data_IF_678726791585
#
_entry.id   IF_678726791585
#
_cell.length_a   1.000
_cell.length_b   1.000
_cell.length_c   1.000
_cell.angle_alpha   90.00
_cell.angle_beta   90.00
_cell.angle_gamma   90.00
#
_symmetry.space_group_name_H-M   'P 1'
#
loop_
_entity.id
_entity.type
_entity.pdbx_description
1 polymer ?
#
# COMPACT_ATOMS: atom_id res chain seq x y z
N UNK A 1 3.18 -1.20 -4.41
CA UNK A 1 3.80 -2.26 -4.08
C UNK A 1 2.94 -2.96 -2.56
N UNK A 2 1.90 -1.88 -1.83
CA UNK A 2 0.64 -2.13 -1.41
C UNK A 2 -0.44 -3.01 -1.82
N UNK A 3 -0.34 -2.69 -3.14
CA UNK A 3 -1.93 -3.63 -3.76
C UNK A 3 -1.37 -5.01 -3.76
N UNK A 4 0.00 -4.78 -4.72
CA UNK A 4 0.60 -6.30 -4.89
C UNK A 4 0.43 -6.95 -3.72
N UNK A 5 1.49 -6.77 -2.68
CA UNK A 5 1.31 -7.24 -1.43
C UNK A 5 0.30 -7.59 -0.97
N UNK A 6 -0.70 -7.19 -0.70
CA UNK A 6 -2.46 -7.59 -0.49
C UNK A 6 -2.89 -8.60 -1.66
N UNK A 7 -2.55 -8.55 -2.79
CA UNK A 7 -3.62 -9.44 -3.68
C UNK A 7 -2.70 -10.68 -3.47
N UNK A 8 -1.51 -11.05 -3.26
CA UNK A 8 -0.86 -12.54 -2.45
C UNK A 8 -1.04 -12.34 -1.21
N UNK A 9 -1.65 -12.10 -0.49
CA UNK A 9 -2.09 -12.03 0.92
C UNK A 9 -1.32 -12.11 2.04
N UNK A 10 -0.21 -11.02 1.81
CA UNK A 10 0.52 -10.48 2.77
C UNK A 10 0.21 -9.25 2.94
N UNK A 11 0.53 -8.68 4.57
CA UNK A 11 0.67 -7.38 4.96
C UNK A 11 1.61 -6.36 4.43
N UNK A 12 1.51 -5.23 4.25
CA UNK A 12 2.42 -4.18 3.38
C UNK A 12 3.16 -3.37 4.93
N UNK A 13 4.24 -3.31 5.43
CA UNK A 13 4.54 -2.63 6.79
C UNK A 13 5.87 -1.95 6.27
N UNK A 14 5.38 -0.45 5.98
CA UNK A 14 6.25 0.37 5.76
C UNK A 14 6.86 0.94 6.63
N UNK A 15 8.14 1.13 6.36
CA UNK A 15 9.20 1.81 7.37
C UNK A 15 9.29 3.11 7.05
N UNK A 16 9.41 4.10 8.88
CA UNK A 16 10.26 5.45 8.14
C UNK A 16 11.08 5.93 9.36
N UNK A 17 12.03 6.75 8.94
CA UNK A 17 13.50 6.73 9.18
C UNK A 17 13.17 8.36 9.81
N UNK A 18 13.16 8.43 11.20
CA UNK A 18 12.99 10.34 11.71
C UNK A 18 14.05 10.95 11.42
N UNK A 19 14.62 11.96 11.73
CA UNK A 19 15.52 13.00 11.47
C UNK A 19 16.65 12.92 13.11
N UNK A 20 17.15 13.29 12.79
CA UNK A 20 18.29 13.29 14.28
C UNK A 20 17.82 14.00 15.31
N UNK A 21 16.70 14.75 14.98
CA UNK A 21 15.82 15.10 15.85
C UNK A 21 14.93 14.82 16.12
N UNK A 22 14.30 13.61 15.86
CA UNK A 22 13.31 12.62 16.19
C UNK A 22 12.30 13.34 15.28
N UNK A 23 11.87 14.20 14.40
CA UNK A 23 11.17 14.66 13.03
C UNK A 23 10.80 13.48 12.15
N UNK A 24 9.39 13.00 11.39
CA UNK A 24 9.29 12.64 10.42
C UNK A 24 9.40 13.75 9.49
N UNK A 25 10.57 13.48 8.54
CA UNK A 25 10.65 14.59 7.78
C UNK A 25 9.54 14.69 6.52
N UNK A 26 9.01 16.24 5.96
CA UNK A 26 7.99 16.35 5.50
C UNK A 26 7.84 15.31 4.19
N UNK A 27 8.73 14.96 3.22
CA UNK A 27 8.68 14.17 2.32
C UNK A 27 8.20 13.03 2.37
N UNK A 28 8.27 12.07 3.86
CA UNK A 28 7.63 11.19 4.71
C UNK A 28 6.00 11.18 5.16
N UNK A 29 5.85 12.58 5.35
CA UNK A 29 4.56 13.12 5.98
C UNK A 29 3.46 13.35 4.79
N UNK A 30 3.93 13.79 3.56
CA UNK A 30 3.20 13.84 2.28
C UNK A 30 3.20 12.41 1.68
N UNK A 31 4.03 11.27 2.00
CA UNK A 31 3.68 10.35 1.51
C UNK A 31 2.53 9.49 1.91
N UNK A 32 2.55 9.46 3.25
CA UNK A 32 1.63 8.93 4.54
C UNK A 32 0.35 9.43 5.02
N UNK A 33 0.36 10.94 3.77
CA UNK A 33 -0.87 11.49 3.88
C UNK A 33 -1.27 10.86 2.69
N UNK A 34 -0.68 11.09 1.67
CA UNK A 34 -1.26 10.61 0.41
C UNK A 34 -1.69 8.95 0.20
N UNK A 35 -0.80 8.10 0.79
CA UNK A 35 -1.54 6.96 1.55
C UNK A 35 -2.46 6.89 1.58
N UNK A 36 -2.60 7.85 3.04
CA UNK A 36 -3.93 7.21 4.02
C UNK A 36 -5.01 8.25 2.99
N UNK A 37 -4.98 9.01 2.25
CA UNK A 37 -5.85 9.35 1.29
C UNK A 37 -6.59 8.52 0.09
N UNK A 38 -5.62 8.06 -0.73
CA UNK A 38 -6.46 7.24 -1.26
C UNK A 38 -6.58 5.88 -0.67
N UNK A 39 -6.29 5.40 0.38
CA UNK A 39 -6.88 4.51 1.52
C UNK A 39 -8.11 4.77 1.84
N UNK A 40 -8.66 6.02 2.10
CA UNK A 40 -10.14 6.25 2.41
C UNK A 40 -11.11 5.87 1.73
N UNK A 41 -10.80 6.16 0.32
CA UNK A 41 -11.37 5.93 -1.11
C UNK A 41 -11.29 4.18 -1.58
N UNK A 42 -10.55 3.74 -0.96
CA UNK A 42 -9.95 2.32 -1.87
C UNK A 42 -9.75 1.14 -0.75
N UNK A 43 -9.89 1.86 0.39
CA UNK A 43 -9.68 0.81 1.59
C UNK A 43 -10.30 -0.23 1.97
N UNK A 44 -11.55 -0.18 1.19
CA UNK A 44 -12.89 -1.69 1.12
C UNK A 44 -12.13 -2.41 0.53
N UNK A 45 -11.68 -2.33 -0.63
CA UNK A 45 -10.37 -3.06 -1.45
C UNK A 45 -9.35 -3.79 -1.19
N UNK A 46 -9.00 -3.28 0.71
CA UNK A 46 -7.82 -3.31 0.93
C UNK A 46 -7.87 -4.62 2.14
N UNK A 47 -8.73 -3.81 2.97
CA UNK A 47 -8.62 -3.99 4.68
C UNK A 47 -10.25 -5.25 4.35
N UNK A 48 -9.58 -6.24 5.33
CA UNK A 48 -10.51 -7.32 5.43
C UNK A 48 -10.64 -8.49 4.03
N UNK A 49 -9.70 -7.80 3.02
CA UNK A 49 -9.82 -8.57 1.78
C UNK A 49 -9.05 -9.99 2.11
N UNK A 50 -9.36 -10.77 1.00
CA UNK A 50 -8.60 -12.12 0.92
C UNK A 50 -8.29 -12.26 -0.66
N UNK A 51 -7.20 -12.69 -0.84
CA UNK A 51 -6.44 -13.32 -2.47
C UNK A 51 -7.27 -13.85 -3.16
N UNK A 52 -7.65 -13.47 -4.19
CA UNK A 52 -8.24 -14.38 -5.36
C UNK A 52 -7.83 -15.66 -5.68
N UNK A 53 -7.88 -16.25 -6.42
CA UNK A 53 -7.95 -17.33 -6.84
C UNK A 53 -6.22 -17.47 -7.90
N UNK A 54 -6.67 -15.99 -8.04
CA UNK A 54 -5.87 -16.13 -9.72
C UNK A 54 -5.20 -14.38 -9.14
N UNK A 55 -3.92 -13.96 -9.23
CA UNK A 55 -3.23 -12.81 -8.53
C UNK A 55 -2.95 -11.73 -9.93
N UNK A 56 -2.60 -12.74 -10.75
CA UNK A 56 -2.29 -11.57 -12.17
C UNK A 56 -3.13 -12.42 -13.37
N UNK A 57 -3.67 -11.18 -14.05
CA UNK A 57 -4.04 -12.04 -15.37
C UNK A 57 -3.07 -12.42 -16.27
N UNK A 58 -2.86 -13.37 -17.16
CA UNK A 58 -2.13 -13.26 -18.59
C UNK A 58 -2.70 -12.27 -19.35
N UNK A 59 -2.29 -11.07 -19.97
CA UNK A 59 -2.42 -10.70 -21.10
C UNK A 59 -2.23 -11.32 -22.17
N UNK A 60 -3.61 -11.84 -22.51
CA UNK A 60 -3.33 -12.54 -24.07
C UNK A 60 -3.00 -11.66 -24.71
N UNK A 61 -1.77 -11.58 -25.94
CA UNK A 61 -1.66 -10.33 -26.90
C UNK A 61 -2.91 -10.46 -27.71
N UNK A 62 -3.37 -9.77 -28.23
CA UNK A 62 -4.32 -9.28 -29.31
C UNK A 62 -3.34 -8.75 -30.08
#
# INVERSE_FOLDING_TARGET
QLVHTVSYGGNYLLNVGPTKEGLIAPIFQERLLALGTWLKVNGEAIYESKPWRTQKENRSEI
#
